data_IF_437681593388
#
_entry.id   IF_437681593388
#
_cell.length_a   1.000
_cell.length_b   1.000
_cell.length_c   1.000
_cell.angle_alpha   90.00
_cell.angle_beta   90.00
_cell.angle_gamma   90.00
#
_symmetry.space_group_name_H-M   'P 1'
#
loop_
_entity.id
_entity.type
_entity.pdbx_description
1 polymer ?
#
# COMPACT_ATOMS: atom_id res chain seq x y z
N UNK A 1 0.98 2.69 21.00
CA UNK A 1 0.81 1.48 20.40
C UNK A 1 1.58 0.34 21.46
N UNK A 2 3.10 0.98 21.78
CA UNK A 2 3.79 0.08 22.37
C UNK A 2 3.50 -0.54 23.89
N UNK A 3 2.57 0.63 24.85
CA UNK A 3 1.95 0.35 25.91
C UNK A 3 0.39 -0.05 25.90
N UNK A 4 0.21 -0.28 24.79
CA UNK A 4 -1.55 -1.37 24.98
C UNK A 4 -1.08 -2.59 25.46
N UNK A 5 -0.50 -3.02 25.12
CA UNK A 5 -0.28 -5.09 25.86
C UNK A 5 -0.72 -5.54 24.88
N UNK A 6 -1.15 -5.02 23.62
CA UNK A 6 -1.49 -5.85 21.81
C UNK A 6 -0.04 -6.56 21.46
N UNK A 7 0.74 -5.83 21.62
CA UNK A 7 2.26 -6.40 20.82
C UNK A 7 3.03 -7.12 22.06
N UNK A 8 3.38 -8.16 21.51
CA UNK A 8 3.90 -9.09 22.63
C UNK A 8 5.83 -9.52 22.05
N UNK A 9 6.50 -9.83 23.01
CA UNK A 9 7.69 -10.43 22.46
C UNK A 9 8.31 -9.40 21.04
N UNK A 10 9.36 -10.51 20.25
CA UNK A 10 9.54 -9.47 19.15
C UNK A 10 9.03 -7.95 18.34
N UNK A 11 7.39 -8.23 18.33
CA UNK A 11 7.05 -7.07 18.23
C UNK A 11 6.95 -5.34 18.59
N UNK A 12 7.13 -6.23 20.45
CA UNK A 12 6.86 -5.72 21.01
C UNK A 12 8.39 -4.98 21.54
N UNK A 13 9.60 -5.30 20.91
CA UNK A 13 10.74 -4.55 20.63
C UNK A 13 10.76 -3.94 19.77
N UNK A 14 10.37 -4.14 18.76
CA UNK A 14 10.27 -3.58 17.43
C UNK A 14 9.87 -1.98 17.51
N UNK A 15 8.74 -2.23 18.17
CA UNK A 15 7.70 -1.04 18.70
C UNK A 15 8.54 0.14 19.61
N UNK A 16 9.29 -0.61 20.56
CA UNK A 16 10.15 0.37 21.76
C UNK A 16 11.58 0.82 21.05
N UNK A 17 12.20 0.06 19.69
CA UNK A 17 13.36 0.84 19.07
C UNK A 17 12.61 1.60 17.92
N UNK A 18 11.12 1.83 17.19
CA UNK A 18 11.14 2.65 16.78
C UNK A 18 11.05 1.70 14.86
N UNK A 19 11.34 0.41 15.13
CA UNK A 19 11.54 0.02 13.92
C UNK A 19 10.51 -1.38 13.58
N UNK A 20 9.16 -0.83 14.30
CA UNK A 20 8.08 -1.00 13.87
C UNK A 20 6.89 -0.85 12.86
N UNK A 21 6.79 -1.49 12.36
CA UNK A 21 6.00 -1.51 10.48
C UNK A 21 4.81 -2.21 10.93
N UNK A 22 3.48 -2.10 10.08
CA UNK A 22 2.00 -2.45 9.63
C UNK A 22 2.71 -3.71 8.86
N UNK A 23 3.22 -3.82 8.58
CA UNK A 23 3.92 -5.32 7.56
C UNK A 23 4.02 -5.86 8.97
N UNK A 24 5.08 -5.99 9.09
CA UNK A 24 5.91 -6.64 10.32
C UNK A 24 4.58 -7.31 11.49
N UNK A 25 3.63 -6.41 11.69
CA UNK A 25 2.74 -6.87 12.81
C UNK A 25 1.73 -7.86 12.02
N UNK A 26 1.32 -7.63 10.55
CA UNK A 26 -0.09 -8.79 10.05
C UNK A 26 1.09 -9.70 9.56
N UNK A 27 2.33 -9.93 9.36
CA UNK A 27 3.13 -11.22 9.89
C UNK A 27 3.20 -11.49 10.86
N UNK A 28 3.73 -11.05 12.03
CA UNK A 28 3.49 -11.50 13.31
C UNK A 28 2.62 -12.27 13.33
N UNK A 29 1.03 -11.29 13.53
CA UNK A 29 0.18 -12.13 13.19
C UNK A 29 -0.66 -13.15 12.52
N UNK A 30 -0.03 -13.06 11.28
CA UNK A 30 -0.43 -14.72 10.48
C UNK A 30 0.46 -16.06 10.91
N UNK A 31 1.97 -15.61 11.64
CA UNK A 31 2.49 -16.78 12.14
C UNK A 31 1.99 -17.36 13.04
N UNK A 32 1.64 -16.61 14.25
CA UNK A 32 0.62 -16.90 15.47
C UNK A 32 -0.60 -17.48 15.39
N UNK A 33 -0.93 -17.02 14.22
CA UNK A 33 -2.52 -18.14 14.47
C UNK A 33 -2.52 -18.70 12.67
N UNK A 34 -1.58 -19.77 12.56
CA UNK A 34 -1.30 -20.72 11.67
C UNK A 34 -2.73 -21.33 10.81
N UNK A 35 -3.83 -21.65 11.91
CA UNK A 35 -5.26 -22.35 11.68
C UNK A 35 -6.69 -21.20 11.00
N UNK A 36 -6.01 -19.42 10.96
CA UNK A 36 -6.69 -18.67 11.43
C UNK A 36 -6.89 -18.48 9.38
N UNK A 37 -7.76 -18.61 8.67
CA UNK A 37 -6.90 -17.82 6.98
C UNK A 37 -7.06 -16.31 6.88
N UNK A 38 -6.38 -15.35 6.02
CA UNK A 38 -6.22 -14.40 6.47
C UNK A 38 -5.93 -14.00 4.50
N UNK A 39 -7.30 -12.89 4.28
CA UNK A 39 -7.51 -12.54 3.17
C UNK A 39 -7.09 -10.94 2.64
N UNK A 40 -6.49 -10.72 1.36
CA UNK A 40 -6.25 -9.46 1.45
C UNK A 40 -7.07 -9.42 -0.38
N UNK A 41 -7.90 -8.23 -0.59
CA UNK A 41 -8.70 -7.62 -1.49
C UNK A 41 -8.35 -6.55 -2.45
N UNK A 42 -7.41 -6.24 -2.86
CA UNK A 42 -7.01 -4.56 -3.66
C UNK A 42 -7.13 -5.12 -4.95
N UNK A 43 -6.82 -3.08 -5.11
CA UNK A 43 -7.26 -2.80 -6.47
C UNK A 43 -5.45 -2.92 -6.76
N UNK A 44 -5.30 -3.25 -8.00
CA UNK A 44 -3.69 -3.06 -8.87
C UNK A 44 -3.22 -1.59 -8.95
N UNK A 45 -4.66 -0.37 -8.87
CA UNK A 45 -4.15 0.86 -9.01
C UNK A 45 -5.23 1.80 -8.29
N UNK A 46 -5.00 1.43 -6.43
CA UNK A 46 -6.36 1.95 -6.04
C UNK A 46 -6.03 3.78 -5.69
N UNK A 47 -6.91 4.44 -6.29
CA UNK A 47 -6.41 5.77 -6.67
C UNK A 47 -6.64 6.39 -5.41
N UNK A 48 -7.17 6.20 -4.35
CA UNK A 48 -7.21 6.64 -3.17
C UNK A 48 -5.66 6.50 -2.40
N UNK A 49 -5.65 5.09 -2.44
CA UNK A 49 -4.24 4.75 -1.21
C UNK A 49 -3.09 5.38 -2.55
N UNK A 50 -3.42 5.08 -3.70
CA UNK A 50 -2.19 6.49 -4.20
C UNK A 50 -2.54 7.97 -3.57
N UNK A 51 -2.80 8.39 -3.97
CA UNK A 51 -3.01 9.60 -3.51
C UNK A 51 -3.24 9.99 -2.22
N UNK A 52 -2.97 9.31 -1.08
CA UNK A 52 -2.42 9.54 0.07
C UNK A 52 -0.94 9.25 -0.26
N UNK A 53 -0.43 8.18 -0.33
CA UNK A 53 1.01 8.00 -0.52
C UNK A 53 1.53 9.67 -0.66
N UNK A 54 1.04 9.55 -1.91
CA UNK A 54 1.24 10.92 -2.50
C UNK A 54 1.32 12.54 -1.46
N UNK A 55 0.31 12.49 -1.28
CA UNK A 55 0.39 13.55 0.08
C UNK A 55 1.12 13.22 0.94
N UNK A 56 1.84 12.01 1.59
CA UNK A 56 2.24 11.73 2.57
C UNK A 56 3.92 12.50 2.21
N UNK A 57 4.00 11.98 1.09
CA UNK A 57 4.98 12.65 0.47
C UNK A 57 5.74 13.86 0.27
N UNK A 58 4.70 14.87 0.21
CA UNK A 58 4.56 16.35 -0.60
C UNK A 58 4.66 16.63 1.16
N UNK A 59 3.75 16.26 2.21
CA UNK A 59 3.97 16.31 3.70
C UNK A 59 5.36 16.50 4.36
N UNK A 60 6.23 15.33 3.75
CA UNK A 60 7.87 15.45 4.23
C UNK A 60 8.23 16.70 3.17
N UNK A 61 8.01 17.27 2.45
CA UNK A 61 8.43 17.98 1.58
C UNK A 61 9.37 17.14 0.75
N UNK A 62 9.22 16.26 -0.15
CA UNK A 62 9.55 15.44 -0.65
C UNK A 62 8.76 15.42 -2.32
N UNK A 63 8.98 16.32 -2.93
CA UNK A 63 8.13 16.73 -4.21
C UNK A 63 8.59 16.06 -5.58
N UNK A 64 9.15 14.78 -5.68
CA UNK A 64 9.91 14.04 -7.08
C UNK A 64 9.14 13.30 -7.74
N UNK A 65 7.50 13.47 -7.39
CA UNK A 65 6.66 12.90 -8.51
C UNK A 65 5.28 12.23 -7.85
N UNK A 66 4.42 11.68 -8.41
CA UNK A 66 3.07 10.84 -8.21
C UNK A 66 3.65 9.33 -8.22
N UNK A 67 3.18 8.25 -7.77
CA UNK A 67 2.79 7.07 -7.77
C UNK A 67 1.97 6.80 -9.50
N UNK A 68 2.57 6.25 -9.86
CA UNK A 68 1.80 5.84 -11.57
C UNK A 68 1.12 4.40 -11.00
N UNK A 69 0.40 3.68 -11.75
CA UNK A 69 -0.52 2.59 -11.58
C UNK A 69 0.54 1.62 -11.56
N UNK A 70 1.19 1.71 -12.37
CA UNK A 70 2.30 0.39 -12.57
C UNK A 70 3.08 0.22 -11.58
N UNK A 71 3.63 1.70 -11.38
CA UNK A 71 4.57 1.53 -9.85
C UNK A 71 4.25 0.96 -8.91
N UNK A 72 2.48 1.62 -8.69
CA UNK A 72 2.10 0.93 -7.38
C UNK A 72 1.20 -0.52 -7.12
N UNK A 73 1.49 -1.15 -8.03
CA UNK A 73 0.81 -2.40 -8.09
C UNK A 73 2.37 -2.96 -8.17
N UNK A 74 3.38 -3.03 -8.77
CA UNK A 74 4.91 -3.16 -8.28
C UNK A 74 5.41 -3.40 -6.83
N UNK A 75 4.93 -2.32 -6.16
CA UNK A 75 5.24 -2.16 -4.52
C UNK A 75 4.79 -3.32 -4.00
N UNK A 76 3.23 -2.79 -4.44
CA UNK A 76 2.04 -3.84 -3.56
C UNK A 76 2.74 -5.03 -3.75
N UNK A 77 3.04 -6.17 -4.57
CA UNK A 77 3.62 -6.95 -5.19
C UNK A 77 5.36 -7.38 -3.72
N UNK A 78 5.81 -6.40 -3.81
CA UNK A 78 7.13 -6.41 -3.06
C UNK A 78 6.62 -6.68 -1.70
N UNK A 79 5.66 -5.97 -0.96
CA UNK A 79 5.33 -6.09 0.52
C UNK A 79 4.32 -8.01 0.37
N UNK A 80 3.83 -8.17 -0.68
CA UNK A 80 2.92 -9.30 -0.89
C UNK A 80 3.95 -10.47 -0.91
N UNK A 81 5.16 -10.38 -1.48
CA UNK A 81 6.45 -11.57 -1.70
C UNK A 81 6.47 -11.78 -0.25
N UNK A 82 6.10 -11.03 0.63
CA UNK A 82 6.44 -11.39 1.79
C UNK A 82 5.58 -12.43 2.69
N UNK A 83 4.23 -11.44 2.57
CA UNK A 83 3.12 -12.37 3.05
C UNK A 83 3.02 -13.56 2.00
N UNK A 84 3.14 -13.97 1.18
CA UNK A 84 2.73 -14.92 0.05
C UNK A 84 4.06 -16.25 0.94
N UNK A 85 4.62 -15.93 1.67
CA UNK A 85 5.80 -17.22 2.13
C UNK A 85 4.74 -17.48 3.78
N UNK A 86 3.48 -16.85 4.07
CA UNK A 86 2.70 -17.94 4.96
C UNK A 86 1.64 -18.65 4.22
N UNK A 87 1.89 -19.56 4.54
CA UNK A 87 0.69 -20.72 4.24
C UNK A 87 -0.66 -20.20 4.23
N UNK A 88 -1.22 -19.75 5.43
CA UNK A 88 -2.50 -19.34 5.26
C UNK A 88 -2.87 -17.89 4.56
N UNK A 89 -2.15 -17.27 3.90
CA UNK A 89 -2.30 -16.23 3.31
C UNK A 89 -2.40 -16.58 1.86
N UNK A 90 -3.88 -15.40 1.81
CA UNK A 90 -4.28 -15.72 -0.11
C UNK A 90 -4.46 -14.28 -0.48
N UNK A 91 -4.08 -13.48 -1.45
CA UNK A 91 -4.79 -12.43 -2.54
C UNK A 91 -5.17 -12.47 -3.33
N UNK A 92 -6.32 -11.74 -3.43
CA UNK A 92 -7.34 -11.33 -4.69
C UNK A 92 -6.89 -9.80 -5.21
N UNK A 93 -6.29 -9.54 -6.39
CA UNK A 93 -5.51 -8.70 -7.26
C UNK A 93 -6.88 -7.83 -8.28
N UNK A 94 -7.27 -7.01 -8.10
CA UNK A 94 -8.45 -6.54 -9.25
C UNK A 94 -7.56 -5.60 -10.23
N UNK A 95 -8.04 -6.11 -11.30
CA UNK A 95 -7.70 -4.81 -12.15
C UNK A 95 -8.95 -3.54 -12.33
N UNK A 96 -8.31 -2.87 -10.93
CA UNK A 96 -9.44 -1.70 -10.87
C UNK A 96 -8.73 -0.67 -10.30
N UNK A 97 -9.45 0.47 -10.13
CA UNK A 97 -8.84 1.58 -9.30
C UNK A 97 -9.63 2.30 -8.39
N UNK A 98 -10.97 1.40 -7.98
CA UNK A 98 -11.36 1.20 -6.94
C UNK A 98 -10.81 1.45 -5.64
N UNK A 99 -11.04 2.07 -4.68
CA UNK A 99 -10.69 2.07 -3.41
C UNK A 99 -11.91 1.23 -2.54
N UNK A 100 -11.45 0.29 -1.64
CA UNK A 100 -12.15 -0.83 -0.99
C UNK A 100 -13.40 -1.99 -2.38
N UNK A 101 -13.68 -3.15 -1.60
CA UNK A 101 -14.38 -3.71 -2.52
C UNK A 101 -15.49 -4.25 -1.71
N UNK A 102 -15.74 -4.49 -0.17
CA UNK A 102 -17.02 -4.76 0.76
C UNK A 102 -17.94 -4.16 0.97
N UNK A 103 -17.62 -2.72 0.48
CA UNK A 103 -19.00 -1.78 0.59
C UNK A 103 -19.90 -1.89 -0.82
N UNK A 104 -19.94 -3.10 -1.60
CA UNK A 104 -20.56 -2.79 -3.00
C UNK A 104 -20.77 -4.53 -2.94
N UNK A 105 -21.97 -4.35 -3.70
CA UNK A 105 -22.39 -6.18 -3.79
C UNK A 105 -22.41 -6.41 -5.10
N UNK A 106 -21.34 -6.31 -5.51
CA UNK A 106 -20.74 -6.83 -6.63
C UNK A 106 -19.38 -7.74 -6.93
N UNK A 107 -19.80 -8.61 -8.34
CA UNK A 107 -17.95 -9.34 -8.48
C UNK A 107 -17.27 -8.61 -8.91
N UNK A 108 -16.22 -9.22 -8.68
CA UNK A 108 -15.00 -8.36 -9.08
C UNK A 108 -14.03 -9.74 -9.90
N UNK A 109 -13.47 -9.55 -11.26
CA UNK A 109 -12.88 -9.96 -11.58
C UNK A 109 -11.04 -10.10 -11.24
N UNK A 110 -10.80 -11.05 -11.15
CA UNK A 110 -8.60 -10.72 -10.76
C UNK A 110 -8.48 -11.61 -11.95
N UNK A 111 -7.33 -11.15 -12.73
CA UNK A 111 -6.23 -11.18 -13.56
C UNK A 111 -4.62 -11.59 -13.02
N UNK A 112 -4.08 -12.42 -13.75
CA UNK A 112 -2.70 -12.32 -13.40
C UNK A 112 -1.92 -10.88 -14.03
N UNK A 113 -2.68 -10.53 -15.48
CA UNK A 113 -2.54 -9.65 -16.40
C UNK A 113 -2.53 -7.91 -15.41
N UNK A 114 -1.79 -6.94 -15.92
CA UNK A 114 -1.67 -5.77 -15.30
C UNK A 114 -3.23 -5.11 -15.80
N UNK A 115 -2.84 -3.85 -15.20
CA UNK A 115 -3.78 -3.04 -15.28
C UNK A 115 -4.02 -2.69 -16.84
N UNK A 116 -4.93 -2.32 -18.19
CA UNK A 116 -4.83 -2.11 -19.14
C UNK A 116 -4.77 -0.70 -19.06
N UNK A 117 -4.26 0.01 -20.06
CA UNK A 117 -3.86 1.57 -20.35
C UNK A 117 -4.52 2.18 -19.57
N UNK A 118 -5.64 2.18 -18.87
CA UNK A 118 -6.62 3.64 -18.98
C UNK A 118 -6.42 3.87 -17.24
N UNK A 119 -5.34 3.44 -16.45
CA UNK A 119 -5.06 3.91 -15.46
C UNK A 119 -4.02 4.53 -15.35
N UNK A 120 -3.77 6.02 -15.80
CA UNK A 120 -3.74 7.24 -15.48
C UNK A 120 -3.90 8.01 -13.96
N UNK A 121 -3.24 7.87 -12.68
CA UNK A 121 -3.75 8.53 -11.85
C UNK A 121 -3.44 10.49 -11.39
N UNK A 122 -4.29 11.23 -12.41
CA UNK A 122 -3.76 12.64 -11.67
C UNK A 122 -4.63 12.59 -10.04
N UNK A 123 -5.14 12.18 -9.57
CA UNK A 123 -6.41 12.30 -8.65
C UNK A 123 -5.58 13.38 -7.37
N UNK A 124 -3.96 12.90 -6.82
CA UNK A 124 -3.17 13.57 -5.67
C UNK A 124 -3.19 14.76 -6.41
N UNK A 125 -2.67 15.52 -7.73
CA UNK A 125 -2.57 16.56 -8.46
C UNK A 125 -4.37 17.42 -8.36
N UNK A 126 -5.07 16.37 -8.57
CA UNK A 126 -6.38 17.04 -8.45
C UNK A 126 -7.09 17.64 -7.26
N UNK A 127 -6.59 16.88 -6.24
CA UNK A 127 -7.55 17.03 -4.65
C UNK A 127 -6.46 18.47 -3.99
N UNK A 128 -4.98 18.28 -4.61
CA UNK A 128 -4.49 19.28 -3.84
C UNK A 128 -4.86 20.68 -4.58
N UNK A 129 -5.04 20.54 -6.31
CA UNK A 129 -5.39 21.73 -7.01
C UNK A 129 -6.91 22.36 -6.15
N UNK A 130 -7.37 21.33 -6.05
CA UNK A 130 -8.88 21.72 -5.39
C UNK A 130 -8.79 22.34 -3.99
N UNK A 131 -7.82 21.48 -3.05
CA UNK A 131 -7.55 22.26 -1.62
C UNK A 131 -6.45 23.62 -1.35
N UNK A 132 -5.87 24.02 -2.35
CA UNK A 132 -4.73 24.93 -2.30
C UNK A 132 -4.45 25.67 -3.28
N UNK A 133 -5.45 25.37 -4.05
CA UNK A 133 -5.41 25.97 -5.84
C UNK A 133 -3.92 25.80 -6.49
N UNK A 134 -2.94 25.01 -6.05
CA UNK A 134 -1.60 24.52 -6.69
C UNK A 134 -1.51 23.34 -6.86
N UNK A 135 -1.49 22.91 -8.54
CA UNK A 135 -1.68 22.06 -9.37
C UNK A 135 -0.06 21.17 -9.34
N UNK A 136 0.38 20.13 -8.54
CA UNK A 136 1.46 19.74 -8.71
C UNK A 136 1.93 19.22 -10.33
N UNK A 137 2.94 19.59 -11.06
CA UNK A 137 3.34 18.82 -11.80
C UNK A 137 4.03 17.75 -11.49
N UNK A 138 4.16 16.88 -11.56
CA UNK A 138 5.00 15.24 -11.17
C UNK A 138 6.09 15.10 -12.58
N UNK A 139 7.18 15.34 -11.82
CA UNK A 139 8.49 13.88 -13.05
C UNK A 139 8.02 12.72 -12.39
N UNK A 140 8.39 11.38 -13.42
CA UNK A 140 8.43 10.21 -13.19
C UNK A 140 9.63 9.83 -12.19
N UNK A 141 9.11 9.33 -10.95
CA UNK A 141 10.19 8.81 -9.85
C UNK A 141 10.18 7.61 -9.99
N UNK A 142 11.68 7.12 -9.82
CA UNK A 142 12.19 5.08 -9.51
C UNK A 142 11.44 4.57 -8.50
N UNK A 143 11.09 3.73 -8.84
CA UNK A 143 10.58 2.76 -7.68
C UNK A 143 11.19 2.58 -6.29
N UNK A 144 12.32 2.52 -6.36
CA UNK A 144 13.44 2.56 -5.26
C UNK A 144 13.63 3.62 -4.62
N UNK A 145 13.92 5.32 -4.99
CA UNK A 145 13.85 6.09 -4.46
C UNK A 145 12.40 6.54 -3.95
N UNK A 146 11.26 5.88 -4.66
CA UNK A 146 10.35 6.10 -3.73
C UNK A 146 9.75 5.19 -2.57
N UNK A 147 10.11 4.33 -2.33
CA UNK A 147 10.08 2.96 -1.43
C UNK A 147 11.46 3.17 -0.25
N UNK A 148 12.26 3.53 -0.61
CA UNK A 148 13.25 4.10 0.77
C UNK A 148 12.87 5.30 1.30
N UNK A 149 11.79 6.22 0.92
CA UNK A 149 10.96 7.01 2.28
C UNK A 149 9.85 6.82 2.93
N UNK A 150 9.37 5.23 2.69
CA UNK A 150 8.29 4.75 3.42
C UNK A 150 9.05 3.79 4.24
N UNK A 151 8.49 3.31 5.58
CA UNK A 151 8.97 2.54 6.46
C UNK A 151 8.88 0.64 6.02
N UNK A 152 8.77 0.60 4.43
CA UNK A 152 8.80 -0.43 3.72
C UNK A 152 10.60 -1.36 3.69
N UNK A 153 10.80 -1.68 5.05
CA UNK A 153 11.88 -2.41 4.59
C UNK A 153 11.76 -3.70 3.76
N UNK A 154 12.48 -4.15 2.89
CA UNK A 154 12.48 -5.23 1.86
C UNK A 154 12.81 -6.43 2.62
#
# INVERSE_FOLDING_TARGET
>A
LCTTGLLKGPMLTRCKTGTCDVQGIYLDTMSRFPDVAFGSIDAKADKVQMAFYDMVDVSLNNVDGFVLPEQFSQKQAAIYRQYNAQPNWVSYKVNNVQHQFLISQVMYETTPLGTGSDAESEVGSTLLAFTTGNRLQGKKTSLLDWLSRFPVRP
#
